data_IF_773147827785
#
_entry.id   IF_773147827785
#
_cell.length_a   1.000
_cell.length_b   1.000
_cell.length_c   1.000
_cell.angle_alpha   90.00
_cell.angle_beta   90.00
_cell.angle_gamma   90.00
#
_symmetry.space_group_name_H-M   'P 1'
#
loop_
_entity.id
_entity.type
_entity.pdbx_description
1 polymer ?
#
# COMPACT_ATOMS: atom_id res chain seq x y z
N UNK A 1 2.90 -18.14 -17.79
CA UNK A 1 3.41 -18.24 -15.95
C UNK A 1 3.75 -15.76 -16.20
N UNK A 2 4.29 -15.96 -16.87
CA UNK A 2 5.08 -14.23 -16.82
C UNK A 2 3.54 -12.78 -16.88
N UNK A 3 2.68 -13.16 -17.65
CA UNK A 3 1.67 -12.25 -17.07
C UNK A 3 1.35 -12.25 -15.66
N UNK A 4 0.90 -12.58 -14.69
CA UNK A 4 0.92 -12.99 -13.40
C UNK A 4 2.00 -12.38 -12.61
N UNK A 5 3.24 -12.82 -12.99
CA UNK A 5 4.08 -12.31 -12.07
C UNK A 5 4.60 -10.84 -12.72
N UNK A 6 4.34 -9.92 -14.08
CA UNK A 6 4.09 -8.86 -14.52
C UNK A 6 3.02 -8.26 -13.68
N UNK A 7 1.92 -8.77 -13.23
CA UNK A 7 1.10 -7.90 -12.60
C UNK A 7 0.76 -8.10 -11.30
N UNK A 8 2.00 -9.19 -10.43
CA UNK A 8 1.52 -9.77 -9.04
C UNK A 8 1.26 -8.96 -8.03
N UNK A 9 2.18 -7.35 -8.40
CA UNK A 9 1.32 -6.16 -7.71
C UNK A 9 0.10 -5.97 -7.52
N UNK A 10 -0.36 -5.92 -8.28
CA UNK A 10 -2.14 -5.47 -8.23
C UNK A 10 -2.53 -6.20 -7.72
N UNK A 11 -2.37 -8.15 -7.75
CA UNK A 11 -2.65 -8.98 -7.19
C UNK A 11 -2.57 -9.10 -5.20
N UNK A 12 -1.77 -8.57 -5.46
CA UNK A 12 -1.08 -8.96 -3.76
C UNK A 12 -1.62 -7.52 -3.14
N UNK A 13 -1.65 -5.97 -3.86
CA UNK A 13 -2.03 -4.85 -3.06
C UNK A 13 -3.86 -4.98 -2.85
N UNK A 14 -4.65 -5.83 -3.26
CA UNK A 14 -5.93 -6.22 -2.97
C UNK A 14 -5.84 -6.78 -1.08
N UNK A 15 -4.56 -7.25 -0.89
CA UNK A 15 -4.87 -8.06 0.63
C UNK A 15 -4.65 -7.30 1.53
N UNK A 16 -3.82 -6.14 1.61
CA UNK A 16 -3.72 -4.97 2.80
C UNK A 16 -4.71 -4.41 2.99
N UNK A 17 -5.59 -3.63 2.15
CA UNK A 17 -6.59 -3.61 1.76
C UNK A 17 -7.56 -3.74 2.33
N UNK A 18 -8.27 -5.22 2.19
CA UNK A 18 -9.51 -5.45 2.27
C UNK A 18 -8.81 -5.85 3.89
N UNK A 19 -7.61 -6.44 4.69
CA UNK A 19 -7.90 -6.73 5.62
C UNK A 19 -7.22 -6.31 6.33
N UNK A 20 -6.86 -5.34 6.48
CA UNK A 20 -6.97 -4.23 7.32
C UNK A 20 -8.02 -3.44 7.67
N UNK A 21 -8.94 -2.93 6.78
CA UNK A 21 -10.57 -2.88 7.05
C UNK A 21 -11.19 -3.59 7.94
N UNK A 22 -11.28 -5.16 7.06
CA UNK A 22 -12.16 -6.10 7.97
C UNK A 22 -11.18 -6.17 9.53
N UNK A 23 -10.32 -6.30 9.86
CA UNK A 23 -9.28 -6.10 10.89
C UNK A 23 -10.42 -4.93 11.68
N UNK A 24 -10.84 -3.68 11.66
CA UNK A 24 -10.84 -2.59 11.82
C UNK A 24 -12.31 -2.83 12.32
N UNK A 25 -13.14 -3.12 11.26
CA UNK A 25 -14.68 -3.76 11.70
C UNK A 25 -14.76 -5.00 12.49
N UNK A 26 -14.22 -5.65 12.41
CA UNK A 26 -14.21 -6.79 13.52
C UNK A 26 -13.75 -6.61 14.76
N UNK A 27 -13.37 -5.64 14.76
CA UNK A 27 -12.84 -4.74 16.18
C UNK A 27 -13.84 -3.95 16.61
N UNK A 28 -14.62 -3.27 15.62
CA UNK A 28 -16.34 -2.47 16.12
C UNK A 28 -16.89 -3.40 16.42
N UNK A 29 -17.31 -4.39 15.48
CA UNK A 29 -18.07 -5.30 15.95
C UNK A 29 -17.91 -6.27 17.30
N UNK A 30 -16.68 -6.47 17.37
CA UNK A 30 -16.67 -7.25 18.94
C UNK A 30 -16.45 -6.06 20.16
N UNK A 31 -16.68 -5.03 20.33
CA UNK A 31 -17.23 -3.88 20.70
C UNK A 31 -18.87 -4.01 21.30
N UNK A 32 -19.38 -4.11 20.45
CA UNK A 32 -20.97 -4.34 20.06
C UNK A 32 -21.36 -5.74 20.76
N UNK A 33 -20.86 -6.72 20.18
CA UNK A 33 -21.34 -8.47 19.90
C UNK A 33 -20.45 -8.53 21.50
N UNK A 34 -19.62 -8.55 22.13
CA UNK A 34 -18.95 -8.91 23.39
C UNK A 34 -18.25 -10.29 23.35
N UNK A 35 -18.03 -10.58 21.86
CA UNK A 35 -17.80 -11.54 21.50
C UNK A 35 -16.68 -11.92 21.82
N UNK A 36 -15.97 -13.00 22.11
CA UNK A 36 -14.05 -12.78 21.75
C UNK A 36 -13.73 -13.26 20.56
N UNK A 37 -14.68 -13.81 19.32
CA UNK A 37 -14.09 -14.92 18.20
C UNK A 37 -14.11 -13.73 17.37
N UNK A 38 -15.09 -12.49 17.40
CA UNK A 38 -14.79 -11.22 16.77
C UNK A 38 -13.15 -10.58 16.81
N UNK A 39 -12.45 -10.48 18.02
CA UNK A 39 -11.35 -9.77 18.64
C UNK A 39 -10.21 -10.96 17.81
N UNK A 40 -10.41 -12.20 17.69
CA UNK A 40 -9.82 -13.52 16.62
C UNK A 40 -9.84 -13.09 15.30
N UNK A 41 -10.75 -12.96 15.29
CA UNK A 41 -10.68 -12.74 13.60
C UNK A 41 -9.69 -11.01 13.15
N UNK A 42 -10.31 -10.12 14.31
CA UNK A 42 -9.49 -8.67 13.34
C UNK A 42 -8.24 -9.29 13.80
N UNK A 43 -7.82 -9.84 14.85
CA UNK A 43 -5.91 -10.20 15.25
C UNK A 43 -5.84 -10.76 13.63
N UNK A 44 -6.37 -11.78 13.51
CA UNK A 44 -5.96 -12.59 12.03
C UNK A 44 -5.74 -11.22 11.59
N UNK A 45 -6.63 -10.58 10.54
CA UNK A 45 -6.70 -9.83 9.45
C UNK A 45 -5.75 -8.27 9.35
N UNK A 46 -5.59 -8.19 10.73
CA UNK A 46 -4.62 -7.24 10.64
C UNK A 46 -3.08 -7.66 10.30
N UNK A 47 -2.96 -9.06 11.14
CA UNK A 47 -1.39 -9.91 10.74
C UNK A 47 -1.11 -10.18 9.74
N UNK A 48 -1.97 -11.06 9.31
CA UNK A 48 -2.90 -11.22 7.38
C UNK A 48 -2.49 -9.76 6.34
N UNK A 49 -3.52 -8.68 6.78
CA UNK A 49 -3.19 -7.63 5.98
C UNK A 49 -1.58 -7.26 6.00
N UNK A 50 -1.11 -6.98 6.83
CA UNK A 50 0.11 -6.68 7.74
C UNK A 50 1.17 -7.20 6.69
N UNK A 51 1.19 -8.44 6.63
CA UNK A 51 2.20 -9.38 5.80
C UNK A 51 2.01 -9.57 4.50
N UNK A 52 0.84 -8.66 3.88
CA UNK A 52 0.31 -8.79 2.79
C UNK A 52 0.60 -7.07 2.12
N UNK A 53 0.67 -5.99 3.32
CA UNK A 53 1.26 -5.06 2.96
C UNK A 53 2.66 -5.08 2.96
N UNK A 54 3.56 -5.38 3.18
CA UNK A 54 5.01 -5.90 2.98
C UNK A 54 5.24 -6.79 1.75
N UNK A 55 4.15 -7.66 1.22
CA UNK A 55 4.27 -8.34 -0.05
C UNK A 55 4.01 -7.62 -0.67
N UNK A 56 2.86 -6.44 -0.94
CA UNK A 56 2.75 -5.77 -1.77
C UNK A 56 3.72 -4.32 -2.13
N UNK A 57 4.76 -3.85 -0.90
CA UNK A 57 5.78 -3.16 -0.88
C UNK A 57 7.11 -3.45 -1.87
N UNK A 58 7.01 -4.84 -1.29
CA UNK A 58 8.29 -5.50 -2.00
C UNK A 58 7.97 -6.06 -3.64
N UNK A 59 6.72 -5.93 -4.23
CA UNK A 59 6.66 -6.72 -5.43
C UNK A 59 6.04 -4.94 -6.32
N UNK A 60 5.93 -3.85 -5.39
CA UNK A 60 6.08 -2.83 -6.01
C UNK A 60 6.73 -2.25 -7.31
N UNK A 61 6.47 -2.46 -8.05
CA UNK A 61 7.33 -1.44 -9.66
C UNK A 61 8.65 -0.34 -9.45
N UNK A 62 9.59 -0.24 -10.10
CA UNK A 62 10.58 0.89 -9.88
C UNK A 62 9.67 1.90 -10.31
N UNK A 63 10.28 3.20 -9.78
CA UNK A 63 9.22 4.35 -10.33
C UNK A 63 9.21 4.59 -11.68
N UNK A 64 7.76 4.08 -12.37
CA UNK A 64 7.44 4.92 -13.35
C UNK A 64 7.38 5.69 -13.64
N UNK A 65 7.18 6.69 -15.14
CA UNK A 65 7.51 8.36 -15.32
C UNK A 65 6.27 8.88 -14.80
N UNK A 66 5.45 7.92 -14.31
CA UNK A 66 3.94 8.45 -13.00
C UNK A 66 4.27 9.55 -11.86
N UNK A 67 4.25 10.94 -11.94
CA UNK A 67 4.93 11.81 -10.57
C UNK A 67 4.06 10.98 -9.43
N UNK A 68 2.78 10.35 -9.38
CA UNK A 68 1.90 9.64 -8.60
C UNK A 68 2.38 8.14 -8.39
N UNK A 69 3.88 7.91 -8.16
CA UNK A 69 4.49 6.68 -8.05
C UNK A 69 5.43 7.05 -6.79
N UNK A 70 5.88 8.21 -6.41
CA UNK A 70 6.54 8.81 -5.47
C UNK A 70 5.44 8.69 -4.15
N UNK A 71 4.35 9.50 -4.24
CA UNK A 71 3.53 9.62 -3.14
C UNK A 71 2.92 8.03 -2.53
N UNK A 72 2.51 7.29 -4.12
CA UNK A 72 1.70 5.97 -3.64
C UNK A 72 3.20 5.39 -2.55
N UNK A 73 4.08 5.53 -3.36
CA UNK A 73 4.96 4.03 -2.37
C UNK A 73 5.51 4.44 -1.21
N UNK A 74 5.38 6.25 -0.87
CA UNK A 74 5.54 6.53 0.77
C UNK A 74 4.02 5.87 1.61
N UNK A 75 3.60 6.43 1.18
CA UNK A 75 1.98 6.12 2.26
C UNK A 75 1.50 4.83 2.23
N UNK A 76 1.92 3.65 1.09
CA UNK A 76 2.04 2.78 0.87
C UNK A 76 3.38 1.93 1.93
N UNK A 77 4.41 2.87 2.10
CA UNK A 77 5.14 1.88 2.96
C UNK A 77 5.07 2.72 4.57
N UNK A 78 4.07 3.89 4.78
CA UNK A 78 3.61 3.97 6.15
C UNK A 78 2.74 3.11 6.49
N UNK A 79 1.39 2.72 5.31
CA UNK A 79 0.99 1.80 5.98
C UNK A 79 1.34 0.48 6.19
N UNK A 80 2.40 -0.10 5.14
CA UNK A 80 3.43 -1.00 5.65
C UNK A 80 3.66 -0.90 7.47
N UNK A 81 4.54 0.63 7.88
CA UNK A 81 5.16 0.18 8.88
C UNK A 81 3.91 0.21 10.35
N UNK A 82 3.04 1.01 9.89
CA UNK A 82 1.74 1.28 10.72
C UNK A 82 0.89 -0.04 11.07
N UNK A 83 0.91 -0.60 9.95
CA UNK A 83 -0.10 -2.00 10.52
C UNK A 83 1.22 -2.89 11.34
N UNK A 84 2.00 -3.11 11.05
CA UNK A 84 3.20 -4.12 11.39
C UNK A 84 3.02 -3.87 13.07
N UNK A 85 3.38 -2.20 13.37
CA UNK A 85 3.48 -2.14 14.37
C UNK A 85 2.33 -1.82 15.26
N UNK A 86 1.19 -1.86 14.73
CA UNK A 86 -0.14 -2.38 15.49
C UNK A 86 -0.21 -4.36 15.41
N UNK A 87 -0.05 -4.79 14.68
CA UNK A 87 0.37 -5.82 14.58
C UNK A 87 1.36 -7.29 16.33
N UNK A 88 2.51 -6.28 16.06
CA UNK A 88 3.72 -6.95 17.07
C UNK A 88 2.61 -6.02 18.26
N UNK A 89 2.51 -4.95 18.32
CA UNK A 89 1.80 -4.19 19.77
C UNK A 89 0.79 -5.17 20.16
N UNK A 90 -0.12 -5.23 19.45
CA UNK A 90 -1.61 -6.09 19.85
C UNK A 90 -0.76 -7.46 19.99
N UNK A 91 -0.51 -8.42 19.31
CA UNK A 91 0.06 -9.74 19.56
C UNK A 91 0.77 -9.67 20.92
N UNK A 92 1.95 -9.04 20.67
CA UNK A 92 3.18 -8.77 22.09
C UNK A 92 2.08 -9.03 23.11
N UNK A 93 1.30 -7.79 23.56
CA UNK A 93 0.40 -7.77 24.81
C UNK A 93 -0.74 -8.67 24.61
N UNK A 94 -1.04 -9.79 23.57
CA UNK A 94 -1.88 -10.64 23.86
C UNK A 94 -1.02 -12.11 24.56
N UNK A 95 0.04 -12.12 24.19
CA UNK A 95 1.01 -13.06 24.40
C UNK A 95 1.43 -12.87 25.86
N UNK A 96 2.25 -11.39 26.13
CA UNK A 96 2.97 -11.22 27.71
C UNK A 96 1.84 -10.78 29.00
N UNK A 97 0.88 -10.12 28.16
CA UNK A 97 -0.46 -9.64 29.80
C UNK A 97 -1.43 -10.28 29.48
N UNK A 98 -1.95 -11.36 28.41
CA UNK A 98 -2.98 -11.50 27.82
C UNK A 98 -4.30 -10.61 28.33
N UNK A 99 -4.05 -9.89 27.33
CA UNK A 99 -4.35 -8.25 27.05
C UNK A 99 -4.87 -8.13 25.76
N UNK A 100 -6.75 -8.57 25.62
CA UNK A 100 -7.13 -7.71 24.06
C UNK A 100 -6.95 -6.66 23.95
N UNK A 101 -6.51 -5.86 23.02
CA UNK A 101 -6.12 -4.29 22.87
C UNK A 101 -7.59 -4.12 21.74
N UNK A 102 -7.84 -4.66 21.25
CA UNK A 102 -8.95 -4.62 19.90
C UNK A 102 -10.36 -3.81 20.44
N UNK A 103 -10.66 -3.87 21.97
CA UNK A 103 -10.88 -2.48 22.91
C UNK A 103 -10.59 -1.21 22.60
N UNK A 104 -9.50 -1.29 23.08
CA UNK A 104 -8.47 0.04 23.62
C UNK A 104 -8.47 1.43 22.24
N UNK A 105 -9.67 2.13 22.84
CA UNK A 105 -9.39 3.41 22.19
C UNK A 105 -8.47 3.83 21.14
N UNK A 106 -7.52 3.82 22.31
CA UNK A 106 -5.91 4.13 21.50
C UNK A 106 -5.45 3.74 20.34
N UNK A 107 -5.82 1.84 20.84
CA UNK A 107 -5.63 1.20 19.20
C UNK A 107 -6.69 1.52 17.91
N UNK A 108 -7.90 1.56 18.88
CA UNK A 108 -8.60 1.64 17.28
C UNK A 108 -8.33 2.73 16.21
N UNK A 109 -8.08 3.77 17.14
CA UNK A 109 -7.45 5.22 16.50
C UNK A 109 -6.24 4.79 15.78
N UNK A 110 -5.31 3.93 15.92
CA UNK A 110 -4.11 3.46 15.22
C UNK A 110 -4.46 2.71 13.98
N UNK A 111 -5.50 1.82 14.11
CA UNK A 111 -6.13 0.73 13.44
C UNK A 111 -6.86 1.63 12.06
N UNK A 112 -8.01 2.72 12.48
CA UNK A 112 -8.31 3.04 11.87
C UNK A 112 -7.77 4.40 10.73
N UNK A 113 -6.49 5.33 11.21
CA UNK A 113 -5.59 5.49 10.43
C UNK A 113 -4.28 4.65 9.25
N UNK A 114 -4.37 3.31 10.11
CA UNK A 114 -4.25 2.22 9.05
C UNK A 114 -5.10 2.34 7.75
N UNK A 115 -6.50 1.96 8.43
CA UNK A 115 -7.62 1.94 7.21
C UNK A 115 -7.82 2.95 6.15
N UNK A 116 -7.51 4.68 6.73
CA UNK A 116 -7.21 5.55 5.87
C UNK A 116 -6.25 5.81 5.25
N UNK A 117 -4.95 5.17 5.23
CA UNK A 117 -3.48 5.08 4.86
C UNK A 117 -4.06 4.45 3.66
N UNK A 118 -4.22 2.63 4.06
CA UNK A 118 -4.20 2.17 2.58
C UNK A 118 -5.67 2.11 1.79
N UNK A 119 -6.49 3.13 2.46
CA UNK A 119 -7.77 3.54 1.41
C UNK A 119 -6.70 4.78 0.35
N UNK A 120 -6.20 5.65 1.23
CA UNK A 120 -5.33 6.66 0.20
C UNK A 120 -4.36 6.27 -0.81
N UNK A 121 -3.70 5.49 -0.26
CA UNK A 121 -2.68 4.92 -1.54
C UNK A 121 -3.42 3.88 -2.01
N UNK A 122 -4.50 3.07 -2.36
CA UNK A 122 -5.35 2.62 -3.14
C UNK A 122 -5.86 3.50 -4.01
N UNK A 123 -6.32 4.62 -3.53
CA UNK A 123 -6.75 6.16 -4.45
C UNK A 123 -5.85 6.45 -5.29
N UNK A 124 -4.51 6.79 -4.47
CA UNK A 124 -3.60 7.02 -5.52
C UNK A 124 -3.20 6.12 -6.80
N UNK A 125 -3.37 4.88 -6.45
CA UNK A 125 -3.14 3.47 -6.82
C UNK A 125 -3.85 3.82 -8.28
N UNK A 126 -5.56 4.18 -8.27
CA UNK A 126 -6.18 3.88 -8.84
C UNK A 126 -6.11 5.41 -9.93
N UNK A 127 -5.32 6.00 -9.37
CA UNK A 127 -5.54 7.55 -10.19
C UNK A 127 -3.51 7.12 -11.04
N UNK A 128 -2.88 5.99 -10.80
CA UNK A 128 -1.75 5.99 -11.54
C UNK A 128 -2.33 5.47 -13.04
N UNK A 129 -3.45 4.14 -12.69
CA UNK A 129 -3.94 3.13 -13.78
C UNK A 129 -4.61 4.36 -14.52
N UNK A 130 -5.89 5.21 -14.05
CA UNK A 130 -7.09 5.73 -14.92
C UNK A 130 -7.06 7.12 -15.73
N UNK A 131 -5.79 7.85 -14.87
CA UNK A 131 -6.00 8.71 -15.44
C UNK A 131 -4.99 9.32 -16.26
N UNK A 132 -5.15 10.33 -17.66
CA UNK A 132 -3.75 10.35 -18.03
C UNK A 132 -3.03 11.38 -17.89
N UNK A 133 -1.70 11.22 -17.77
CA UNK A 133 -0.24 11.67 -17.10
C UNK A 133 -0.24 13.25 -17.94
N UNK A 134 -0.74 14.20 -16.77
CA UNK A 134 -0.84 15.74 -17.70
C UNK A 134 0.55 15.77 -18.73
N UNK A 135 0.67 16.40 -19.53
CA UNK A 135 1.67 16.84 -20.49
C UNK A 135 2.64 17.68 -19.67
N UNK A 136 2.09 17.97 -18.85
CA UNK A 136 3.36 19.28 -18.14
C UNK A 136 4.03 18.09 -17.32
N UNK A 137 4.09 17.29 -16.77
CA UNK A 137 4.48 16.25 -15.51
C UNK A 137 5.36 14.96 -16.66
N UNK A 138 4.93 15.50 -17.88
CA UNK A 138 5.81 14.11 -18.67
C UNK A 138 7.18 14.37 -18.39
N UNK A 139 8.02 13.51 -17.92
CA UNK A 139 9.98 14.33 -18.69
C UNK A 139 9.87 14.14 -20.22
N UNK A 140 10.55 15.16 -20.66
CA UNK A 140 10.14 14.87 -21.80
C UNK A 140 11.47 13.20 -22.57
N UNK A 141 10.33 12.74 -23.61
CA UNK A 141 10.96 11.55 -24.05
C UNK A 141 12.08 12.27 -25.17
N UNK A 142 13.10 11.98 -24.87
CA UNK A 142 14.61 12.35 -26.23
C UNK A 142 13.76 11.38 -27.05
N UNK A 143 13.43 12.27 -28.20
CA UNK A 143 12.79 12.14 -29.33
C UNK A 143 14.38 11.41 -30.29
N UNK A 144 13.83 10.36 -30.99
CA UNK A 144 14.34 9.53 -31.55
C UNK A 144 14.40 9.97 -32.90
N UNK A 145 15.23 11.03 -33.13
CA UNK A 145 15.83 11.61 -34.57
C UNK A 145 16.25 12.57 -34.78
N UNK A 146 17.49 12.56 -34.18
CA UNK A 146 18.74 13.69 -34.48
C UNK A 146 19.86 12.80 -34.82
N UNK A 147 19.52 12.90 -36.63
CA UNK A 147 20.60 12.20 -37.56
C UNK A 147 21.66 13.26 -37.60
N UNK A 148 23.17 13.18 -37.50
CA UNK A 148 23.95 13.41 -37.39
C UNK A 148 23.99 14.33 -38.80
N UNK A 149 23.69 15.99 -39.04
CA UNK A 149 23.61 16.78 -40.26
C UNK A 149 25.26 16.48 -40.76
N UNK A 150 25.50 15.83 -42.07
CA UNK A 150 27.24 16.01 -42.08
C UNK A 150 27.20 17.08 -42.91
N UNK A 151 28.58 17.35 -41.80
CA UNK A 151 29.41 18.55 -41.74
C UNK A 151 29.87 18.57 -43.12
N UNK A 152 29.60 19.23 -44.31
CA UNK A 152 30.43 20.13 -45.74
C UNK A 152 31.40 21.56 -45.17
N UNK A 153 32.24 20.89 -45.14
CA UNK A 153 33.56 21.97 -45.22
C UNK A 153 33.70 22.97 -46.54
N UNK A 154 33.60 24.18 -46.76
CA UNK A 154 33.67 24.72 -47.96
C UNK A 154 35.21 24.70 -48.64
N UNK A 155 35.71 24.19 -49.60
CA UNK A 155 36.63 24.19 -50.71
C UNK A 155 37.32 25.36 -50.80
N UNK A 156 38.48 25.49 -50.67
CA UNK A 156 39.65 26.76 -51.35
C UNK A 156 40.44 25.75 -52.15
#
# INVERSE_FOLDING_TARGET
MDYILKNLHYIVTHVPIALLVFSFIFDLIALIAKKREWHSAGMLCLVVGALGAIASVLTGPSPWRNPLVVPHEFYAKLTMFLSIVLAIVRVGLLIWKKKELGRNPIYLVGSLAAVILVGYTGHIGGQMVHKPVPAKTAVPAASPGATPAASTAPAK
#
